data_IF_785589638820
#
_entry.id   IF_785589638820
#
_cell.length_a   1.000
_cell.length_b   1.000
_cell.length_c   1.000
_cell.angle_alpha   90.00
_cell.angle_beta   90.00
_cell.angle_gamma   90.00
#
_symmetry.space_group_name_H-M   'P 1'
#
loop_
_entity.id
_entity.type
_entity.pdbx_description
1 polymer ?
#
# COMPACT_ATOMS: atom_id res chain seq x y z
N UNK A 1 38.74 13.18 -2.29
CA UNK A 1 38.25 13.15 -0.81
C UNK A 1 37.05 12.88 -0.64
N UNK A 2 36.43 11.93 -0.66
CA UNK A 2 34.83 11.41 -0.53
C UNK A 2 34.88 11.90 0.54
N UNK A 3 33.77 12.93 1.13
CA UNK A 3 33.23 13.76 2.29
C UNK A 3 32.53 12.41 2.83
N UNK A 4 33.13 12.04 3.92
CA UNK A 4 31.84 11.16 4.16
C UNK A 4 30.54 11.99 4.64
N UNK A 5 29.58 11.56 3.78
CA UNK A 5 28.24 11.93 4.72
C UNK A 5 27.45 12.87 4.58
N UNK A 6 27.70 13.36 3.01
CA UNK A 6 26.44 13.84 2.40
C UNK A 6 25.29 13.53 2.45
N UNK A 7 25.52 11.83 2.18
CA UNK A 7 24.24 10.97 2.45
C UNK A 7 23.98 10.87 3.90
N UNK A 8 24.35 10.93 4.83
CA UNK A 8 23.39 10.36 6.28
C UNK A 8 23.15 11.83 6.64
N UNK A 9 23.81 13.17 5.79
CA UNK A 9 23.35 14.55 6.30
C UNK A 9 21.39 14.32 5.32
N UNK A 10 21.45 13.61 4.34
CA UNK A 10 20.24 13.96 3.79
C UNK A 10 18.89 12.85 4.18
N UNK A 11 19.29 11.05 4.82
CA UNK A 11 18.91 10.61 5.55
C UNK A 11 18.19 11.14 6.79
N UNK A 12 19.37 12.00 7.79
CA UNK A 12 19.22 12.35 9.00
C UNK A 12 17.95 13.80 8.63
N UNK A 13 17.92 14.42 8.01
CA UNK A 13 17.08 15.61 7.57
C UNK A 13 16.07 15.05 7.28
N UNK A 14 15.32 13.50 6.36
CA UNK A 14 14.38 13.00 5.97
C UNK A 14 13.89 12.48 7.46
N UNK A 15 14.74 11.88 8.34
CA UNK A 15 14.34 11.00 9.48
C UNK A 15 13.79 12.27 10.60
N UNK A 16 14.21 13.21 10.62
CA UNK A 16 14.02 14.94 11.66
C UNK A 16 13.06 15.53 11.21
N UNK A 17 12.30 15.53 9.63
CA UNK A 17 11.52 16.26 9.47
C UNK A 17 12.23 17.67 8.55
N UNK A 18 13.39 17.84 8.69
CA UNK A 18 14.19 19.33 8.27
C UNK A 18 14.35 19.18 6.84
N UNK A 19 13.45 20.51 6.51
CA UNK A 19 12.96 20.73 5.57
C UNK A 19 14.09 21.39 4.58
N UNK A 20 14.69 22.46 5.58
CA UNK A 20 15.69 23.30 5.08
C UNK A 20 17.06 22.92 4.75
N UNK A 21 17.55 21.70 5.77
CA UNK A 21 18.76 20.67 5.34
C UNK A 21 18.35 19.79 3.80
N UNK A 22 17.51 19.11 4.26
CA UNK A 22 16.89 18.59 2.91
C UNK A 22 17.14 19.46 1.19
N UNK A 23 16.59 20.79 1.53
CA UNK A 23 16.51 21.64 0.21
C UNK A 23 18.28 21.85 0.12
N UNK A 24 18.98 22.20 1.14
CA UNK A 24 20.26 22.75 1.03
C UNK A 24 20.98 20.93 0.31
N UNK A 25 20.59 20.15 0.93
CA UNK A 25 21.62 19.16 0.67
C UNK A 25 20.96 18.52 -1.05
N UNK A 26 20.27 18.87 -1.69
CA UNK A 26 19.75 18.40 -2.90
C UNK A 26 20.50 19.72 -4.09
N UNK A 27 20.27 20.90 -2.88
CA UNK A 27 20.83 22.33 -4.24
C UNK A 27 22.23 21.79 -4.50
N UNK A 28 23.05 21.44 -3.47
CA UNK A 28 24.50 21.11 -3.39
C UNK A 28 24.84 20.03 -3.93
N UNK A 29 23.52 19.36 -5.18
CA UNK A 29 23.39 17.98 -6.26
C UNK A 29 23.78 16.93 -5.69
N UNK A 30 23.25 16.58 -4.13
CA UNK A 30 23.07 15.06 -3.80
C UNK A 30 22.04 14.30 -4.64
N UNK A 31 22.77 13.37 -5.18
CA UNK A 31 21.78 12.12 -5.64
C UNK A 31 20.34 11.96 -4.49
N UNK A 32 19.11 12.66 -5.21
CA UNK A 32 17.93 12.90 -4.17
C UNK A 32 17.53 11.14 -3.99
N UNK A 33 17.71 10.02 -5.01
CA UNK A 33 17.45 8.40 -4.88
C UNK A 33 18.59 7.80 -4.62
N UNK A 34 19.02 8.65 -3.66
CA UNK A 34 19.93 7.39 -2.89
C UNK A 34 19.25 7.13 -1.40
N UNK A 35 20.40 5.48 -1.72
CA UNK A 35 19.41 4.70 -0.61
C UNK A 35 20.79 4.09 0.36
N UNK A 36 19.72 4.69 1.56
CA UNK A 36 20.07 3.55 2.85
C UNK A 36 20.65 2.57 2.90
N UNK A 37 21.38 1.62 3.94
CA UNK A 37 21.74 0.63 3.96
C UNK A 37 20.69 -0.33 3.89
N UNK A 38 19.31 0.06 4.65
CA UNK A 38 17.85 -1.27 4.18
C UNK A 38 17.46 -0.84 2.89
N UNK A 39 18.32 0.19 1.91
CA UNK A 39 17.60 0.26 0.57
C UNK A 39 16.59 1.46 0.50
N UNK A 40 16.60 2.17 1.63
CA UNK A 40 15.07 3.13 1.68
C UNK A 40 16.04 4.28 1.19
N UNK A 41 14.88 5.02 0.64
CA UNK A 41 15.44 6.22 -0.14
C UNK A 41 14.83 7.57 0.90
N UNK A 42 15.13 9.12 0.56
CA UNK A 42 14.87 9.84 1.78
C UNK A 42 13.27 10.11 1.79
N UNK A 43 12.60 9.90 0.52
CA UNK A 43 11.08 10.13 0.35
C UNK A 43 10.58 8.96 0.91
N UNK A 44 10.97 7.83 0.97
CA UNK A 44 10.42 6.87 1.89
C UNK A 44 10.90 6.70 3.56
N UNK A 45 11.80 7.54 3.60
CA UNK A 45 12.22 7.62 5.62
C UNK A 45 11.49 8.88 5.93
N UNK A 46 10.98 9.85 5.18
CA UNK A 46 9.92 10.76 5.39
C UNK A 46 8.85 10.44 5.75
N UNK A 47 8.33 10.00 4.16
CA UNK A 47 6.89 8.65 4.49
C UNK A 47 6.46 8.03 5.87
N UNK A 48 7.64 6.94 5.89
CA UNK A 48 7.93 6.53 7.73
C UNK A 48 7.36 7.34 8.83
N UNK A 49 8.17 8.73 8.62
CA UNK A 49 8.07 9.17 9.72
C UNK A 49 6.36 10.59 10.06
N UNK A 50 6.04 10.54 8.57
CA UNK A 50 5.18 11.27 8.69
C UNK A 50 5.42 12.96 8.41
N UNK A 51 6.73 13.11 7.68
CA UNK A 51 6.78 14.31 6.96
C UNK A 51 6.19 14.82 6.18
N UNK A 52 4.53 14.63 5.82
CA UNK A 52 4.15 15.53 4.58
C UNK A 52 4.69 16.06 3.28
N UNK A 53 5.42 17.34 4.11
CA UNK A 53 5.82 18.60 3.56
C UNK A 53 7.35 18.06 3.18
N UNK A 54 7.81 17.24 3.58
CA UNK A 54 8.95 16.78 2.87
C UNK A 54 8.90 15.51 1.41
N UNK A 55 7.96 15.02 2.05
CA UNK A 55 7.49 13.68 0.96
C UNK A 55 6.86 14.71 0.00
N UNK A 56 6.23 15.52 -0.02
CA UNK A 56 5.87 16.65 -1.14
C UNK A 56 7.24 17.37 -1.85
N UNK A 57 7.71 17.94 -1.56
CA UNK A 57 8.79 18.88 -1.80
C UNK A 57 9.85 17.78 -2.47
N UNK A 58 10.15 16.25 -2.15
CA UNK A 58 11.14 15.25 -2.29
C UNK A 58 10.34 15.05 -4.07
N UNK A 59 9.03 14.47 -4.18
CA UNK A 59 8.05 14.24 -5.15
C UNK A 59 8.37 15.41 -6.12
N UNK A 60 8.10 16.38 -5.68
CA UNK A 60 8.09 17.47 -6.70
C UNK A 60 9.65 17.39 -7.03
N UNK A 61 10.49 17.51 -6.21
CA UNK A 61 11.92 17.59 -6.82
C UNK A 61 12.72 16.41 -7.94
N UNK A 62 11.91 15.51 -8.25
CA UNK A 62 11.79 14.42 -9.16
C UNK A 62 12.41 13.00 -8.28
N UNK A 63 12.30 12.74 -6.71
CA UNK A 63 12.55 11.81 -6.29
C UNK A 63 11.77 10.39 -7.31
N UNK A 64 12.12 9.58 -7.14
CA UNK A 64 11.72 8.12 -7.82
C UNK A 64 11.14 7.51 -6.59
N UNK A 65 9.43 8.23 -6.68
CA UNK A 65 8.57 7.20 -5.89
C UNK A 65 8.59 5.79 -5.57
N UNK A 66 8.76 5.25 -6.78
CA UNK A 66 8.83 4.15 -6.82
C UNK A 66 9.61 3.07 -6.53
N UNK A 67 10.99 3.74 -5.85
CA UNK A 67 11.93 2.81 -5.33
C UNK A 67 11.73 1.89 -4.26
N UNK A 68 11.88 0.82 -4.51
CA UNK A 68 11.61 -0.18 -3.20
C UNK A 68 12.54 -0.56 -2.21
N UNK A 69 12.23 -0.34 -1.29
CA UNK A 69 13.57 -1.01 0.21
C UNK A 69 13.66 -2.44 0.23
N UNK A 70 14.76 -2.73 0.99
CA UNK A 70 14.91 -4.07 0.96
C UNK A 70 13.62 -4.90 1.34
N UNK A 71 12.40 -4.83 1.96
CA UNK A 71 11.25 -4.93 2.04
C UNK A 71 10.17 -5.22 1.32
N UNK A 72 10.62 -4.74 0.06
CA UNK A 72 9.82 -4.27 -1.09
C UNK A 72 8.70 -3.24 -1.09
N UNK A 73 9.29 -2.20 -0.20
CA UNK A 73 8.20 -1.32 0.16
C UNK A 73 8.72 0.52 -0.51
N UNK A 74 8.04 1.01 -1.05
CA UNK A 74 8.35 2.51 -1.23
C UNK A 74 6.71 3.35 -0.46
N UNK A 75 7.04 4.39 -0.95
CA UNK A 75 6.07 5.77 -0.35
C UNK A 75 4.41 4.68 -0.42
N UNK A 76 4.06 4.67 -1.88
CA UNK A 76 2.46 4.50 -1.89
C UNK A 76 2.36 3.06 -1.18
N UNK A 77 3.07 1.46 -1.29
CA UNK A 77 3.03 0.65 -0.45
C UNK A 77 3.04 0.79 1.06
N UNK A 78 3.73 1.12 1.84
CA UNK A 78 3.61 1.74 2.82
C UNK A 78 2.49 2.52 3.54
N UNK A 79 1.83 3.61 2.82
CA UNK A 79 0.62 3.84 2.82
C UNK A 79 -0.49 3.18 3.18
N UNK A 80 -0.58 2.51 1.96
CA UNK A 80 -1.32 1.37 1.55
C UNK A 80 -1.56 0.08 3.56
N UNK A 81 -0.38 -0.48 3.17
CA UNK A 81 -0.17 -1.18 4.49
C UNK A 81 -0.14 -0.79 5.97
N UNK A 82 -0.07 0.67 6.61
CA UNK A 82 -0.29 1.65 7.54
C UNK A 82 -1.68 2.31 7.71
N UNK A 83 -2.37 2.47 6.36
CA UNK A 83 -3.54 3.23 6.29
C UNK A 83 -3.80 4.44 6.10
N UNK A 84 -2.33 5.12 6.06
CA UNK A 84 -2.06 6.35 5.84
C UNK A 84 -2.44 6.78 4.64
N UNK A 85 -3.81 7.31 4.49
CA UNK A 85 -4.84 8.07 3.67
C UNK A 85 -4.31 9.35 2.75
N UNK A 86 -3.44 10.40 3.88
CA UNK A 86 -3.21 11.14 3.32
C UNK A 86 -1.61 10.67 2.33
N UNK A 87 -1.04 9.93 2.49
CA UNK A 87 0.27 9.76 1.73
C UNK A 87 -0.02 8.99 0.30
N UNK A 88 -1.28 7.98 0.79
CA UNK A 88 -1.73 7.24 -0.57
C UNK A 88 -2.37 8.22 -1.54
N UNK A 89 -2.73 9.11 -0.88
CA UNK A 89 -3.52 10.13 -2.13
C UNK A 89 -2.50 10.92 -2.74
N UNK A 90 -1.05 11.30 -1.90
CA UNK A 90 0.06 12.43 -2.43
C UNK A 90 0.41 11.24 -3.38
N UNK A 91 0.82 10.22 -3.22
CA UNK A 91 1.34 9.03 -4.06
C UNK A 91 0.53 8.69 -5.25
N UNK A 92 -0.77 8.67 -5.20
CA UNK A 92 -1.38 8.59 -6.36
C UNK A 92 -1.44 9.88 -7.47
N UNK A 93 -1.72 11.39 -6.83
CA UNK A 93 -1.16 12.41 -7.32
C UNK A 93 0.12 12.62 -7.90
N UNK A 94 1.39 11.85 -7.35
CA UNK A 94 2.60 11.74 -7.47
C UNK A 94 2.49 11.31 -9.29
N UNK A 95 1.55 9.96 -8.93
CA UNK A 95 1.93 9.07 -10.14
C UNK A 95 2.93 7.95 -9.89
N UNK A 96 2.44 7.62 -8.66
CA UNK A 96 2.80 6.01 -7.93
C UNK A 96 2.30 5.08 -9.06
N UNK A 97 3.66 3.57 -9.21
CA UNK A 97 3.08 2.68 -9.84
C UNK A 97 2.26 1.97 -8.80
N UNK A 98 1.15 1.47 -8.85
CA UNK A 98 0.33 0.95 -8.34
C UNK A 98 0.33 -0.02 -8.49
N UNK A 99 1.18 -0.88 -9.61
CA UNK A 99 1.35 -2.69 -9.82
C UNK A 99 2.27 -2.74 -9.27
N UNK A 100 3.13 -2.25 -8.82
CA UNK A 100 4.25 -2.86 -7.25
C UNK A 100 3.79 -3.45 -6.46
N UNK A 101 4.73 -4.68 -6.36
CA UNK A 101 4.13 -5.77 -5.42
C UNK A 101 5.15 -5.48 -4.42
N UNK A 102 4.58 -5.89 -3.17
CA UNK A 102 4.73 -6.09 -1.81
C UNK A 102 5.62 -7.52 -1.71
N UNK A 103 6.32 -8.00 -0.65
CA UNK A 103 7.28 -9.10 -0.50
C UNK A 103 6.37 -10.22 -0.63
N UNK A 104 4.64 -10.21 -0.28
CA UNK A 104 3.84 -10.91 -0.42
C UNK A 104 3.33 -11.88 -1.93
N UNK A 105 4.00 -10.54 -2.58
CA UNK A 105 3.14 -10.78 -4.63
C UNK A 105 1.96 -9.86 -4.17
N UNK A 106 1.09 -9.35 -2.78
CA UNK A 106 0.18 -8.45 -3.31
C UNK A 106 0.27 -6.87 -4.02
N UNK A 107 -0.39 -6.33 -4.18
CA UNK A 107 -0.80 -5.09 -5.07
C UNK A 107 -1.15 -3.93 -3.71
N UNK A 108 -1.19 -2.59 -3.44
CA UNK A 108 -1.40 -1.95 -2.31
C UNK A 108 -2.89 -2.22 -1.87
N UNK A 109 -3.67 -2.34 -2.81
CA UNK A 109 -5.10 -2.85 -2.19
C UNK A 109 -5.14 -4.15 -1.17
N UNK A 110 -4.23 -5.24 -1.88
CA UNK A 110 -3.84 -6.67 -0.79
C UNK A 110 -4.20 -6.53 0.59
N UNK A 111 -2.86 -5.76 1.14
CA UNK A 111 -2.68 -5.64 2.43
C UNK A 111 -3.60 -4.52 3.03
N UNK A 112 -3.99 -3.32 2.53
CA UNK A 112 -5.31 -2.49 2.71
C UNK A 112 -6.08 -2.99 3.49
N UNK A 113 -6.78 -3.86 2.34
CA UNK A 113 -7.91 -4.91 2.61
C UNK A 113 -7.85 -6.08 3.82
N UNK A 114 -6.23 -6.65 3.86
CA UNK A 114 -5.74 -7.53 5.31
C UNK A 114 -5.86 -6.39 6.67
N UNK A 115 -5.71 -5.32 6.35
CA UNK A 115 -5.41 -4.66 7.35
C UNK A 115 -6.75 -3.61 8.16
N UNK A 116 -8.09 -3.51 7.25
CA UNK A 116 -8.89 -3.42 7.51
C UNK A 116 -8.94 -1.77 7.26
N UNK A 117 -8.16 -0.87 6.47
CA UNK A 117 -8.13 0.08 6.26
C UNK A 117 -9.35 0.66 4.78
N UNK A 118 -10.51 0.58 5.34
CA UNK A 118 -11.70 0.93 4.72
C UNK A 118 -11.09 2.16 3.98
N UNK A 119 -11.15 2.99 4.39
CA UNK A 119 -11.05 4.58 3.47
C UNK A 119 -9.88 4.33 2.45
N UNK A 120 -8.73 3.88 2.70
CA UNK A 120 -7.73 3.42 1.84
C UNK A 120 -7.96 2.66 0.62
N UNK A 121 -8.74 1.86 0.85
CA UNK A 121 -9.26 0.44 -0.11
C UNK A 121 -10.07 1.26 -1.12
N UNK A 122 -11.57 2.10 -0.36
CA UNK A 122 -11.92 2.96 -1.04
C UNK A 122 -11.25 4.09 -2.00
N UNK A 123 -10.41 4.87 -1.71
CA UNK A 123 -9.69 5.68 -2.11
C UNK A 123 -8.57 4.93 -3.57
N UNK A 124 -8.43 3.53 -3.34
CA UNK A 124 -7.79 2.84 -4.32
C UNK A 124 -8.75 2.82 -5.74
N UNK A 125 -9.95 2.09 -4.94
CA UNK A 125 -10.74 2.16 -5.95
C UNK A 125 -11.74 2.54 -6.90
N UNK A 126 -11.26 4.12 -6.14
CA UNK A 126 -12.47 5.20 -7.14
C UNK A 126 -11.32 5.59 -7.71
N UNK A 127 -10.02 5.93 -6.97
CA UNK A 127 -8.91 7.31 -7.55
C UNK A 127 -8.38 6.23 -8.98
N UNK A 128 -8.19 5.28 -8.83
CA UNK A 128 -7.45 4.40 -9.47
C UNK A 128 -7.74 2.91 -10.47
N UNK A 129 -7.07 2.06 -11.26
CA UNK A 129 -7.69 1.24 -11.93
C UNK A 129 -6.95 -0.13 -11.71
N UNK A 130 -6.89 -0.13 -10.25
CA UNK A 130 -6.41 -1.28 -9.16
C UNK A 130 -6.90 -2.32 -10.19
N UNK A 131 -6.15 -3.60 -10.20
CA UNK A 131 -7.17 -4.61 -10.25
C UNK A 131 -7.02 -5.22 -8.97
N UNK A 132 -8.19 -5.27 -8.61
CA UNK A 132 -9.82 -5.93 -7.36
C UNK A 132 -9.37 -7.25 -7.69
N UNK A 133 -9.06 -8.05 -8.65
CA UNK A 133 -8.28 -9.24 -8.57
C UNK A 133 -7.43 -10.06 -8.60
N UNK A 134 -6.33 -8.95 -8.61
CA UNK A 134 -4.95 -9.44 -8.34
C UNK A 134 -4.54 -10.55 -7.51
N UNK A 135 -3.90 -11.73 -7.41
CA UNK A 135 -3.65 -12.62 -6.57
C UNK A 135 -2.21 -12.41 -6.40
N UNK A 136 -2.42 -12.63 -4.99
CA UNK A 136 -0.91 -12.86 -4.55
C UNK A 136 -0.15 -13.96 -4.54
N UNK A 137 1.61 -14.31 -3.64
CA UNK A 137 1.67 -15.17 -4.15
C UNK A 137 1.53 -16.56 -3.04
N UNK A 138 0.43 -16.58 -2.41
CA UNK A 138 -0.66 -17.40 -1.84
C UNK A 138 -2.13 -17.88 -2.63
N UNK A 139 -2.07 -17.11 -3.97
CA UNK A 139 -3.21 -17.52 -4.73
C UNK A 139 -4.18 -16.60 -4.05
N UNK A 140 -4.34 -15.78 -3.32
CA UNK A 140 -5.33 -14.86 -2.59
C UNK A 140 -5.80 -13.32 -3.67
N UNK A 141 -7.08 -13.19 -3.46
CA UNK A 141 -7.31 -12.14 -3.90
C UNK A 141 -7.38 -11.24 -2.79
N UNK A 142 -7.49 -9.98 -2.85
CA UNK A 142 -8.13 -8.59 -1.99
C UNK A 142 -9.38 -9.27 -1.12
N UNK A 143 -10.47 -10.03 -2.27
CA UNK A 143 -11.59 -10.23 -0.81
C UNK A 143 -11.04 -11.50 -0.32
N UNK A 144 -10.38 -12.29 -0.70
CA UNK A 144 -10.09 -13.61 0.12
C UNK A 144 -9.17 -13.26 1.67
N UNK A 145 -8.04 -12.17 1.47
CA UNK A 145 -7.27 -11.77 2.42
C UNK A 145 -8.20 -10.97 3.59
N UNK A 146 -9.24 -10.54 3.17
CA UNK A 146 -10.47 -9.49 3.65
C UNK A 146 -11.29 -10.76 4.73
N UNK A 147 -11.38 -12.17 4.53
CA UNK A 147 -11.97 -12.98 4.84
C UNK A 147 -11.41 -13.54 5.69
N UNK A 148 -9.83 -14.06 5.44
CA UNK A 148 -9.01 -15.04 5.88
C UNK A 148 -8.56 -14.59 7.29
N UNK A 149 -8.04 -13.43 6.57
CA UNK A 149 -7.34 -12.88 7.89
C UNK A 149 -7.53 -11.80 8.68
N UNK A 150 -8.73 -11.54 9.06
CA UNK A 150 -9.96 -10.92 9.70
C UNK A 150 -10.64 -11.65 11.07
N UNK A 151 -11.38 -11.06 11.63
CA UNK A 151 -12.48 -11.66 12.62
C UNK A 151 -13.79 -11.52 11.81
N UNK A 152 -14.09 -11.28 10.66
CA UNK A 152 -15.18 -10.68 10.32
C UNK A 152 -15.93 -9.94 10.57
N UNK A 153 -15.47 -8.79 11.42
CA UNK A 153 -15.83 -7.88 11.82
C UNK A 153 -17.06 -6.26 10.83
N UNK A 154 -17.40 -5.67 11.00
CA UNK A 154 -18.76 -4.89 10.65
C UNK A 154 -17.56 -3.59 9.36
N UNK A 155 -15.86 -3.35 10.26
CA UNK A 155 -14.96 -2.94 9.13
C UNK A 155 -14.66 -3.93 7.36
N UNK A 156 -14.63 -5.31 7.84
CA UNK A 156 -14.29 -6.03 6.63
C UNK A 156 -15.57 -6.17 5.88
N UNK A 157 -16.71 -6.33 6.86
CA UNK A 157 -17.86 -6.38 5.99
C UNK A 157 -18.07 -5.30 5.30
N UNK A 158 -17.59 -4.22 5.10
CA UNK A 158 -18.17 -2.79 4.81
C UNK A 158 -16.72 -3.01 3.17
N UNK A 159 -15.90 -3.45 3.60
CA UNK A 159 -14.39 -3.49 2.59
C UNK A 159 -15.05 -4.62 1.79
N UNK A 160 -15.46 -6.08 2.00
CA UNK A 160 -15.91 -7.05 1.39
C UNK A 160 -17.07 -6.13 0.42
N UNK A 161 -18.62 -5.76 0.79
CA UNK A 161 -19.02 -5.16 -0.06
C UNK A 161 -18.42 -4.36 -0.82
N UNK A 162 -17.55 -3.10 -0.45
CA UNK A 162 -17.03 -2.12 -1.48
C UNK A 162 -16.20 -2.57 -2.60
N UNK A 163 -15.63 -4.10 -2.42
CA UNK A 163 -14.75 -4.86 -3.38
C UNK A 163 -15.80 -5.34 -4.41
N UNK A 164 -17.10 -5.86 -3.72
CA UNK A 164 -18.26 -6.91 -4.72
C UNK A 164 -18.62 -5.80 -5.84
N UNK A 165 -18.75 -4.55 -5.17
CA UNK A 165 -19.09 -3.18 -5.92
C UNK A 165 -17.97 -2.70 -7.16
N UNK A 166 -16.84 -2.83 -6.82
CA UNK A 166 -15.54 -2.75 -7.59
C UNK A 166 -15.44 -3.86 -8.53
N UNK A 167 -16.10 -5.00 -8.66
CA UNK A 167 -15.80 -6.07 -9.96
C UNK A 167 -15.29 -7.27 -8.72
N UNK A 168 -14.82 -7.33 -8.04
CA UNK A 168 -14.51 -8.36 -7.01
C UNK A 168 -15.04 -10.14 -7.49
N UNK A 169 -14.15 -10.83 -7.86
CA UNK A 169 -14.60 -12.16 -8.99
C UNK A 169 -14.91 -12.75 -7.22
N UNK A 170 -16.04 -13.47 -7.44
CA UNK A 170 -16.62 -14.95 -5.67
C UNK A 170 -15.80 -16.37 -6.62
N UNK A 171 -16.08 -16.27 -7.82
CA UNK A 171 -15.55 -17.54 -8.18
C UNK A 171 -14.07 -17.50 -7.88
N UNK A 172 -13.49 -16.84 -7.73
CA UNK A 172 -11.72 -17.05 -7.48
C UNK A 172 -11.62 -17.83 -6.36
N UNK A 173 -10.26 -18.53 -6.59
CA UNK A 173 -10.56 -19.40 -5.58
C UNK A 173 -8.88 -19.36 -4.93
N UNK A 174 -8.75 -19.98 -3.59
CA UNK A 174 -7.32 -20.01 -3.04
C UNK A 174 -6.62 -20.86 -3.82
N UNK A 175 -5.05 -21.40 -2.99
CA UNK A 175 -4.52 -22.26 -3.58
C UNK A 175 -4.87 -23.60 -3.61
N UNK A 176 -5.93 -23.35 -2.95
CA UNK A 176 -6.67 -25.38 -2.57
C UNK A 176 -8.21 -25.12 -3.60
N UNK A 177 -8.38 -24.46 -4.16
CA UNK A 177 -9.36 -24.78 -4.87
C UNK A 177 -11.04 -24.05 -3.95
N UNK A 178 -10.59 -23.39 -2.96
CA UNK A 178 -11.78 -23.04 -1.90
C UNK A 178 -12.29 -21.11 -2.33
N UNK A 179 -13.68 -21.44 -2.77
CA UNK A 179 -14.36 -20.02 -2.67
C UNK A 179 -14.07 -19.11 -1.50
N UNK A 180 -14.19 -17.98 -2.29
CA UNK A 180 -14.23 -16.83 -0.48
C UNK A 180 -16.03 -16.99 -0.03
N UNK A 181 -17.01 -17.36 -0.34
CA UNK A 181 -18.11 -17.90 0.75
C UNK A 181 -17.65 -18.85 1.54
N UNK A 182 -17.04 -20.11 1.29
CA UNK A 182 -16.70 -21.49 1.55
C UNK A 182 -15.63 -20.82 2.49
N UNK A 183 -14.66 -19.70 2.42
CA UNK A 183 -13.41 -19.44 3.46
C UNK A 183 -14.49 -18.82 4.82
N UNK A 184 -15.54 -17.93 4.41
CA UNK A 184 -16.51 -17.17 5.78
C UNK A 184 -17.32 -18.15 6.35
N UNK A 185 -18.00 -19.22 5.21
CA UNK A 185 -18.25 -20.54 6.20
C UNK A 185 -17.65 -21.17 6.86
N UNK A 186 -16.40 -21.50 6.89
CA UNK A 186 -15.32 -22.21 7.96
C UNK A 186 -14.51 -21.48 9.11
N UNK A 187 -14.82 -19.91 8.84
CA UNK A 187 -14.55 -18.65 9.96
C UNK A 187 -16.00 -18.71 10.82
N UNK A 188 -16.76 -19.07 10.13
CA UNK A 188 -18.23 -18.62 10.94
C UNK A 188 -18.63 -17.59 10.68
N UNK A 189 -18.94 -16.84 9.88
CA UNK A 189 -18.73 -15.43 9.33
C UNK A 189 -20.16 -14.92 8.75
N UNK A 190 -21.34 -15.48 9.11
CA UNK A 190 -22.30 -15.69 8.72
C UNK A 190 -22.81 -14.56 7.75
N UNK A 191 -22.94 -13.28 8.58
CA UNK A 191 -22.54 -11.70 8.05
C UNK A 191 -21.95 -11.64 6.84
N UNK A 192 -20.34 -12.17 6.24
CA UNK A 192 -19.69 -12.37 5.29
C UNK A 192 -20.21 -13.56 4.28
N UNK A 193 -21.06 -14.71 4.88
CA UNK A 193 -21.50 -15.54 3.85
C UNK A 193 -22.75 -14.95 3.34
N UNK A 194 -23.92 -14.39 3.83
CA UNK A 194 -24.74 -13.87 3.26
C UNK A 194 -24.93 -12.50 2.60
N UNK A 195 -23.47 -12.15 2.44
CA UNK A 195 -22.91 -10.71 1.76
C UNK A 195 -22.36 -11.54 -0.12
N UNK A 196 -21.72 -12.65 0.57
CA UNK A 196 -21.32 -12.94 -0.83
C UNK A 196 -22.39 -14.55 -1.55
N UNK A 197 -23.27 -14.84 -1.14
CA UNK A 197 -24.35 -15.25 -1.61
C UNK A 197 -25.08 -14.46 -2.49
N UNK A 198 -25.68 -13.56 -1.94
CA UNK A 198 -26.16 -12.28 -2.67
C UNK A 198 -25.56 -11.72 -3.90
N UNK A 199 -24.30 -11.30 -3.37
CA UNK A 199 -23.44 -10.97 -4.51
C UNK A 199 -23.12 -12.17 -5.96
N UNK A 200 -23.07 -13.70 -5.49
CA UNK A 200 -22.78 -14.76 -6.25
C UNK A 200 -24.32 -15.23 -7.49
N UNK A 201 -25.54 -14.03 -6.94
CA UNK A 201 -27.08 -14.13 -7.39
C UNK A 201 -27.00 -13.33 -8.56
N UNK A 202 -26.53 -12.15 -8.50
CA UNK A 202 -26.34 -11.61 -9.41
C UNK A 202 -25.43 -11.60 -11.04
#
# INVERSE_FOLDING_TARGET
MLKMDDSLVLFAAAENGDLECLKACIESGININLRDKKKRTAILIASINKHYDLVQFLAESGADINLQDQTSLNPFLYGCIHGDLKLVKMMISAGADINLLTRFGGVGITPACEKGHLEVVRELLTSTDMNVNHTNYCGWTPLIEAIVLNDGGETQQAIIKLLLEYGADTSLTDQYGVKPIELARRKGYKEIEDILFTAGIM
#
